data_IF_589327720140
#
_entry.id   IF_589327720140
#
_cell.length_a   1.000
_cell.length_b   1.000
_cell.length_c   1.000
_cell.angle_alpha   90.00
_cell.angle_beta   90.00
_cell.angle_gamma   90.00
#
_symmetry.space_group_name_H-M   'P 1'
#
loop_
_entity.id
_entity.type
_entity.pdbx_description
1 polymer ?
#
# COMPACT_ATOMS: atom_id res chain seq x y z
N UNK A 1 13.91 -25.20 12.93
CA UNK A 1 14.36 -24.67 13.99
C UNK A 1 13.23 -24.24 14.92
N UNK A 2 13.30 -24.29 15.64
CA UNK A 2 12.33 -23.61 16.98
C UNK A 2 12.59 -21.72 16.83
N UNK A 3 11.81 -21.23 16.35
CA UNK A 3 11.55 -19.65 16.66
C UNK A 3 12.02 -19.40 17.82
N UNK A 4 13.36 -18.63 18.34
CA UNK A 4 13.39 -18.05 19.53
C UNK A 4 12.93 -16.68 19.81
N UNK A 5 11.25 -16.40 19.82
CA UNK A 5 11.16 -15.08 20.22
C UNK A 5 11.33 -14.37 21.37
N UNK A 6 12.08 -13.04 21.27
CA UNK A 6 12.85 -12.45 22.17
C UNK A 6 11.85 -12.39 23.75
N UNK A 7 12.38 -13.10 24.90
CA UNK A 7 10.85 -13.31 25.50
C UNK A 7 10.75 -11.92 26.78
N UNK A 8 11.48 -10.95 26.59
CA UNK A 8 11.23 -9.63 26.87
C UNK A 8 10.64 -8.87 26.43
N UNK A 9 10.64 -8.55 25.31
CA UNK A 9 9.84 -7.79 24.27
C UNK A 9 8.63 -8.21 24.31
N UNK A 10 7.73 -9.18 24.26
CA UNK A 10 6.61 -10.10 24.50
C UNK A 10 6.10 -9.56 25.85
N UNK A 11 6.74 -9.88 26.93
CA UNK A 11 6.23 -9.82 28.01
C UNK A 11 5.77 -8.22 28.70
N UNK A 12 6.29 -7.23 27.71
CA UNK A 12 6.15 -5.97 27.98
C UNK A 12 4.69 -5.77 26.58
N UNK A 13 4.92 -6.26 25.73
CA UNK A 13 3.58 -5.75 25.03
C UNK A 13 1.97 -7.03 25.65
N UNK A 14 2.32 -7.92 26.71
CA UNK A 14 1.34 -8.71 27.21
C UNK A 14 1.11 -7.75 28.26
N UNK A 15 2.14 -7.24 28.97
CA UNK A 15 1.90 -5.76 30.18
C UNK A 15 0.96 -5.16 29.55
N UNK A 16 1.30 -4.23 28.32
CA UNK A 16 0.53 -3.04 28.01
C UNK A 16 -0.85 -3.74 27.69
N UNK A 17 -0.95 -4.45 27.19
CA UNK A 17 -2.33 -5.18 26.62
C UNK A 17 -3.10 -5.08 28.06
N UNK A 18 -2.83 -6.04 29.17
CA UNK A 18 -3.43 -5.94 30.25
C UNK A 18 -3.75 -4.96 30.64
N UNK A 19 -2.83 -3.60 30.77
CA UNK A 19 -3.25 -2.90 31.53
C UNK A 19 -4.63 -1.91 30.67
N UNK A 20 -4.61 -1.90 28.94
CA UNK A 20 -5.13 -1.49 28.53
C UNK A 20 -6.84 -2.63 28.35
N UNK A 21 -6.92 -3.70 28.68
CA UNK A 21 -8.04 -4.30 28.74
C UNK A 21 -8.62 -4.23 30.19
N UNK A 22 -7.89 -3.65 31.12
CA UNK A 22 -8.24 -3.20 32.47
C UNK A 22 -8.52 -2.08 32.71
N UNK A 23 -8.50 -1.00 31.97
CA UNK A 23 -8.42 0.28 31.51
C UNK A 23 -10.31 0.02 31.09
N UNK A 24 -10.49 -0.85 29.83
CA UNK A 24 -11.55 -0.90 28.99
C UNK A 24 -12.86 -1.31 30.20
N UNK A 25 -12.16 -2.94 31.13
CA UNK A 25 -13.13 -3.47 31.98
C UNK A 25 -13.70 -2.02 32.76
N UNK A 26 -12.89 -1.67 33.76
CA UNK A 26 -12.95 -0.45 34.27
C UNK A 26 -14.22 0.74 34.46
N UNK A 27 -14.14 1.05 32.96
CA UNK A 27 -15.13 1.79 32.28
C UNK A 27 -16.38 0.90 31.85
N UNK A 28 -16.71 -0.19 31.94
CA UNK A 28 -17.96 -0.61 32.19
C UNK A 28 -18.48 -0.51 33.16
N UNK A 29 -19.94 0.68 32.81
CA UNK A 29 -20.83 0.44 34.29
C UNK A 29 -21.25 -0.52 35.42
N UNK A 30 -21.24 -0.90 36.15
CA UNK A 30 -21.73 -1.88 37.52
C UNK A 30 -22.86 -2.16 37.17
N UNK A 31 -23.71 -1.83 36.17
CA UNK A 31 -25.21 -2.17 36.20
C UNK A 31 -24.94 -3.81 34.90
N UNK A 32 -23.78 -3.40 34.39
CA UNK A 32 -23.34 -4.12 33.48
C UNK A 32 -22.25 -5.40 33.65
N UNK A 33 -21.87 -5.25 34.52
CA UNK A 33 -20.86 -5.92 35.72
C UNK A 33 -21.55 -7.42 35.25
N UNK A 34 -22.47 -8.22 35.49
CA UNK A 34 -22.80 -9.12 35.37
C UNK A 34 -22.97 -9.76 33.87
N UNK A 35 -23.01 -8.76 32.98
CA UNK A 35 -23.40 -9.12 31.82
C UNK A 35 -22.08 -9.99 31.20
N UNK A 36 -23.06 -10.92 30.03
CA UNK A 36 -22.22 -12.27 29.18
C UNK A 36 -21.06 -12.07 28.86
N UNK A 37 -20.90 -10.31 27.82
CA UNK A 37 -19.84 -9.98 27.27
C UNK A 37 -19.01 -9.77 28.16
N UNK A 38 -19.21 -8.93 29.44
CA UNK A 38 -18.56 -8.31 30.37
C UNK A 38 -17.93 -9.39 30.84
N UNK A 39 -17.89 -10.75 31.10
CA UNK A 39 -17.67 -12.07 31.76
C UNK A 39 -16.63 -12.09 30.79
N UNK A 40 -17.13 -12.66 29.77
CA UNK A 40 -16.17 -12.90 28.68
C UNK A 40 -14.86 -12.14 28.27
N UNK A 41 -14.92 -10.63 28.49
CA UNK A 41 -13.76 -10.00 28.50
C UNK A 41 -12.84 -9.93 29.86
N UNK A 42 -13.61 -10.80 30.73
CA UNK A 42 -12.92 -11.07 32.41
C UNK A 42 -11.71 -11.77 31.76
N UNK A 43 -12.80 -12.69 31.40
CA UNK A 43 -11.89 -14.04 30.87
C UNK A 43 -11.22 -13.95 29.60
N UNK A 44 -11.11 -12.96 28.83
CA UNK A 44 -9.89 -12.62 28.07
C UNK A 44 -8.89 -12.23 28.75
N UNK A 45 -9.53 -11.25 29.78
CA UNK A 45 -7.92 -10.99 30.92
C UNK A 45 -7.13 -11.76 31.35
N UNK A 46 -8.03 -13.15 31.72
CA UNK A 46 -7.03 -13.79 32.31
C UNK A 46 -6.44 -14.90 31.27
N UNK A 47 -7.04 -14.96 30.19
CA UNK A 47 -6.13 -15.46 29.10
C UNK A 47 -4.95 -15.07 28.77
N UNK A 48 -4.80 -13.39 28.75
CA UNK A 48 -3.76 -12.77 28.28
C UNK A 48 -3.21 -13.28 29.40
N UNK A 49 -3.13 -13.26 30.76
CA UNK A 49 -2.44 -13.12 31.74
C UNK A 49 -1.76 -14.61 31.96
N UNK A 50 -2.51 -15.45 31.67
CA UNK A 50 -2.21 -16.97 31.51
C UNK A 50 -0.78 -17.10 30.26
N UNK A 51 -1.23 -16.45 29.06
CA UNK A 51 -0.23 -16.62 28.33
C UNK A 51 1.07 -15.84 28.56
N UNK A 52 0.92 -14.80 29.26
CA UNK A 52 1.66 -14.19 29.56
C UNK A 52 3.01 -14.72 30.77
N UNK A 53 2.35 -15.65 31.63
CA UNK A 53 2.70 -16.17 32.83
C UNK A 53 3.48 -17.76 32.03
N UNK A 54 2.98 -18.19 31.01
CA UNK A 54 3.41 -19.61 30.33
C UNK A 54 4.70 -19.26 29.64
N UNK A 55 4.32 -18.31 28.57
CA UNK A 55 5.87 -17.66 27.97
C UNK A 55 6.01 -18.50 26.85
N UNK A 56 5.04 -19.76 26.44
CA UNK A 56 5.01 -20.67 25.22
C UNK A 56 3.57 -20.16 24.39
N UNK A 57 4.14 -20.86 23.34
CA UNK A 57 3.06 -20.64 21.65
C UNK A 57 1.76 -21.17 21.98
N UNK A 58 1.58 -22.35 22.65
CA UNK A 58 0.61 -22.96 23.22
C UNK A 58 -0.53 -22.15 23.84
N UNK A 59 -0.06 -21.32 24.45
CA UNK A 59 -0.73 -20.22 25.42
C UNK A 59 -1.35 -19.22 24.54
N UNK A 60 0.00 -19.07 23.80
CA UNK A 60 -0.59 -17.57 23.14
C UNK A 60 -1.48 -17.84 21.94
N UNK A 61 -1.27 -19.25 20.99
CA UNK A 61 -2.46 -19.87 20.15
C UNK A 61 -3.45 -20.16 21.14
N UNK A 62 -4.16 -20.74 21.85
CA UNK A 62 -5.01 -20.65 22.71
C UNK A 62 -5.64 -19.24 23.11
N UNK A 63 -4.77 -18.12 23.46
CA UNK A 63 -5.41 -16.51 23.67
C UNK A 63 -5.76 -16.37 22.34
N UNK A 64 -4.87 -16.28 21.22
CA UNK A 64 -5.61 -15.95 19.92
C UNK A 64 -6.73 -16.60 19.54
N UNK A 65 -7.26 -18.13 19.40
CA UNK A 65 -8.35 -18.31 19.03
C UNK A 65 -9.66 -18.03 20.05
N UNK A 66 -9.26 -17.46 21.28
CA UNK A 66 -10.05 -17.17 22.29
C UNK A 66 -10.46 -15.69 21.90
N UNK A 67 -10.00 -14.82 21.28
CA UNK A 67 -9.78 -13.82 20.90
C UNK A 67 -10.73 -13.62 19.54
N UNK A 68 -10.79 -14.41 18.34
CA UNK A 68 -11.09 -14.38 17.44
C UNK A 68 -12.78 -15.21 17.23
N UNK A 69 -12.77 -16.35 18.25
CA UNK A 69 -13.88 -16.97 18.65
C UNK A 69 -14.72 -15.86 19.45
N UNK A 70 -14.27 -15.20 20.09
CA UNK A 70 -15.06 -14.37 20.79
C UNK A 70 -15.52 -12.97 20.57
N UNK A 71 -14.77 -12.62 19.01
CA UNK A 71 -15.57 -11.50 17.88
C UNK A 71 -16.24 -12.22 17.26
N UNK A 72 -16.52 -13.51 16.80
CA UNK A 72 -17.34 -14.28 16.07
C UNK A 72 -18.78 -14.38 16.91
N UNK A 73 -18.46 -14.65 18.30
CA UNK A 73 -19.74 -14.70 18.80
C UNK A 73 -20.48 -13.89 19.50
N UNK A 74 -19.95 -12.19 19.36
CA UNK A 74 -20.39 -11.25 19.56
C UNK A 74 -21.64 -11.24 19.06
N UNK A 75 -22.88 -11.23 20.33
CA UNK A 75 -24.21 -11.22 19.59
C UNK A 75 -24.32 -9.72 19.56
N UNK A 76 -25.53 -9.71 18.85
CA UNK A 76 -26.08 -8.40 18.13
C UNK A 76 -26.72 -7.47 19.06
N UNK A 77 -27.38 -8.45 20.41
CA UNK A 77 -29.05 -8.04 21.05
C UNK A 77 -28.08 -7.29 22.83
N UNK A 78 -26.79 -7.22 22.41
CA UNK A 78 -26.36 -6.30 23.66
C UNK A 78 -26.12 -5.16 23.93
N UNK A 79 -25.72 -3.88 24.67
CA UNK A 79 -25.69 -2.86 24.94
C UNK A 79 -24.85 -2.48 23.46
N UNK A 80 -25.18 -1.42 22.79
CA UNK A 80 -24.23 -1.08 21.72
C UNK A 80 -22.59 -0.54 21.88
N UNK A 81 -22.86 0.32 23.26
CA UNK A 81 -21.46 0.56 23.45
C UNK A 81 -20.28 -0.42 24.27
N UNK A 82 -21.32 -1.38 24.81
CA UNK A 82 -20.70 -2.89 25.49
C UNK A 82 -20.17 -3.43 24.43
N UNK A 83 -21.05 -3.68 23.15
CA UNK A 83 -20.67 -4.22 21.92
C UNK A 83 -19.30 -4.25 21.32
N UNK A 84 -19.31 -2.59 21.28
CA UNK A 84 -18.09 -1.60 20.45
C UNK A 84 -17.13 -2.11 21.45
N UNK A 85 -16.78 -1.62 22.91
CA UNK A 85 -16.13 -2.33 23.57
C UNK A 85 -15.33 -3.61 23.48
N UNK A 86 -16.41 -4.44 23.87
CA UNK A 86 -16.34 -6.21 23.12
C UNK A 86 -15.19 -6.24 22.20
N UNK A 87 -15.53 -5.83 21.17
CA UNK A 87 -14.79 -5.95 19.67
C UNK A 87 -13.48 -5.45 19.82
N UNK A 88 -13.61 -3.52 20.46
CA UNK A 88 -12.20 -3.65 20.66
C UNK A 88 -11.08 -4.37 21.53
N UNK A 89 -11.41 -4.52 22.34
CA UNK A 89 -10.95 -5.17 23.30
C UNK A 89 -10.17 -6.91 22.53
N UNK A 90 -10.99 -7.24 21.70
CA UNK A 90 -10.71 -8.67 21.36
C UNK A 90 -9.28 -8.28 20.19
N UNK A 91 -9.40 -7.33 19.43
CA UNK A 91 -8.78 -6.43 18.40
C UNK A 91 -7.61 -6.06 19.05
N UNK A 92 -7.49 -5.33 20.07
CA UNK A 92 -6.60 -5.08 20.80
C UNK A 92 -5.16 -6.11 21.21
N UNK A 93 -6.35 -7.18 21.70
CA UNK A 93 -5.54 -8.51 22.17
C UNK A 93 -4.53 -8.94 20.64
N UNK A 94 -5.40 -9.29 19.55
CA UNK A 94 -5.16 -9.48 18.31
C UNK A 94 -4.02 -8.80 17.63
N UNK A 95 -3.67 -7.36 18.09
CA UNK A 95 -2.96 -6.68 17.23
C UNK A 95 -1.70 -6.61 17.99
N UNK A 96 -1.96 -6.80 19.41
CA UNK A 96 -0.64 -6.92 20.57
C UNK A 96 -0.18 -8.57 19.73
N UNK A 97 -0.39 -9.29 20.24
CA UNK A 97 -0.02 -10.78 19.24
C UNK A 97 0.97 -10.30 18.04
N UNK A 98 0.04 -9.57 17.16
CA UNK A 98 0.55 -9.45 15.79
C UNK A 98 2.14 -8.44 15.93
N UNK A 99 2.29 -7.69 16.50
CA UNK A 99 3.24 -6.80 16.85
C UNK A 99 4.43 -7.79 16.55
N UNK A 100 5.35 -7.09 15.58
CA UNK A 100 6.41 -7.13 15.15
C UNK A 100 7.58 -7.98 16.07
N UNK A 101 7.08 -7.31 17.59
CA UNK A 101 8.08 -7.45 18.76
C UNK A 101 7.29 -8.87 19.24
N UNK A 102 6.49 -9.28 19.00
CA UNK A 102 5.67 -10.41 19.15
C UNK A 102 5.71 -11.54 18.86
N UNK A 103 4.67 -11.96 18.07
CA UNK A 103 4.75 -13.05 16.93
C UNK A 103 4.51 -12.97 15.32
N UNK A 104 4.20 -11.21 15.20
CA UNK A 104 4.34 -10.63 13.56
C UNK A 104 2.73 -11.29 13.20
N UNK A 105 3.28 -10.75 12.21
CA UNK A 105 1.78 -10.35 11.26
C UNK A 105 1.99 -11.96 10.52
N UNK A 106 3.08 -12.77 9.85
CA UNK A 106 3.02 -13.82 8.95
C UNK A 106 2.49 -15.01 10.03
N UNK A 107 2.65 -14.90 11.45
CA UNK A 107 2.30 -16.46 12.36
C UNK A 107 0.76 -15.91 12.70
N UNK A 108 0.35 -14.51 12.53
CA UNK A 108 -0.64 -14.40 13.91
C UNK A 108 -1.86 -14.29 12.19
N UNK A 109 -1.32 -13.92 11.35
CA UNK A 109 -2.55 -13.74 10.24
C UNK A 109 -2.98 -15.37 9.81
N UNK A 110 -1.60 -16.25 9.57
CA UNK A 110 -2.28 -17.36 9.45
C UNK A 110 -2.88 -18.11 10.63
N UNK A 111 -3.00 -17.98 11.72
CA UNK A 111 -3.36 -18.59 12.92
C UNK A 111 -4.82 -17.94 12.61
N UNK A 112 -4.75 -16.68 12.79
CA UNK A 112 -6.46 -16.26 12.67
C UNK A 112 -7.29 -16.91 11.28
N UNK A 113 -6.38 -16.48 10.08
CA UNK A 113 -7.27 -17.06 9.23
C UNK A 113 -7.46 -18.67 9.19
N UNK A 114 -6.54 -19.53 10.03
CA UNK A 114 -6.80 -20.82 10.10
C UNK A 114 -7.99 -21.22 11.66
N UNK A 115 -8.04 -20.19 12.59
CA UNK A 115 -9.58 -19.68 13.07
C UNK A 115 -10.63 -19.67 12.34
N UNK A 116 -10.50 -18.78 11.44
CA UNK A 116 -12.01 -18.28 10.99
C UNK A 116 -12.26 -19.47 9.86
N UNK A 117 -11.21 -20.20 9.31
CA UNK A 117 -12.11 -21.75 8.34
C UNK A 117 -12.56 -22.49 8.92
N UNK A 118 -11.78 -23.16 10.59
CA UNK A 118 -12.36 -24.25 11.16
C UNK A 118 -13.32 -23.86 12.31
N UNK A 119 -13.72 -22.58 12.31
CA UNK A 119 -14.82 -22.16 13.47
C UNK A 119 -16.23 -23.00 12.86
N UNK A 120 -16.92 -22.79 14.23
CA UNK A 120 -18.27 -23.30 14.33
C UNK A 120 -19.54 -23.02 13.42
N UNK A 121 -20.13 -23.58 12.70
CA UNK A 121 -21.47 -23.35 11.68
C UNK A 121 -21.78 -22.19 11.99
N UNK A 122 -22.40 -22.17 14.43
CA UNK A 122 -23.26 -21.16 14.50
C UNK A 122 -22.99 -20.00 14.60
N UNK A 123 -21.85 -19.49 14.30
CA UNK A 123 -21.30 -17.81 14.62
C UNK A 123 -19.96 -17.64 13.02
N UNK A 124 -20.11 -19.44 12.09
CA UNK A 124 -19.27 -19.00 11.10
C UNK A 124 -19.16 -17.84 10.35
N UNK A 125 -20.32 -17.37 9.86
CA UNK A 125 -20.68 -15.94 8.94
C UNK A 125 -21.57 -15.21 9.98
N UNK A 126 -20.48 -14.57 10.57
CA UNK A 126 -20.65 -12.90 11.43
C UNK A 126 -19.57 -12.42 10.90
N UNK A 127 -20.70 -11.60 9.98
CA UNK A 127 -20.19 -10.39 8.80
C UNK A 127 -19.37 -9.20 9.29
N UNK A 128 -19.56 -9.00 10.37
CA UNK A 128 -19.41 -7.56 10.87
C UNK A 128 -17.80 -8.01 11.65
N UNK A 129 -18.62 -9.54 12.72
CA UNK A 129 -16.53 -9.55 12.63
C UNK A 129 -15.46 -10.24 11.86
N UNK A 130 -15.93 -10.60 10.76
CA UNK A 130 -14.94 -10.87 9.68
C UNK A 130 -14.68 -9.49 9.17
N UNK A 131 -15.35 -8.80 8.87
CA UNK A 131 -15.38 -6.92 8.52
C UNK A 131 -14.22 -6.58 9.09
N UNK A 132 -14.01 -6.26 10.43
CA UNK A 132 -13.11 -6.15 11.35
C UNK A 132 -12.10 -6.64 11.25
N UNK A 133 -11.93 -7.92 11.33
CA UNK A 133 -10.60 -9.04 11.21
C UNK A 133 -9.78 -8.27 9.61
N UNK A 134 -10.45 -8.51 9.00
CA UNK A 134 -10.15 -7.90 6.96
C UNK A 134 -9.70 -6.38 7.34
N UNK A 135 -10.15 -5.71 7.93
CA UNK A 135 -9.95 -4.39 7.70
C UNK A 135 -8.71 -3.87 8.75
N UNK A 136 -8.85 -4.46 9.99
CA UNK A 136 -7.15 -4.23 10.50
C UNK A 136 -6.29 -5.31 10.12
N UNK A 137 -6.01 -6.08 9.36
CA UNK A 137 -5.34 -6.78 8.37
C UNK A 137 -4.75 -8.20 9.06
N UNK A 138 -5.69 -8.57 9.63
CA UNK A 138 -5.41 -9.76 10.55
C UNK A 138 -5.76 -10.59 9.92
N UNK A 139 -6.05 -10.76 8.49
CA UNK A 139 -6.55 -11.89 7.82
C UNK A 139 -5.53 -12.64 6.32
N UNK A 140 -5.13 -13.73 6.60
CA UNK A 140 -4.51 -14.25 4.92
C UNK A 140 -5.56 -13.80 3.83
N UNK A 141 -5.76 -12.58 2.95
CA UNK A 141 -6.65 -13.04 2.42
C UNK A 141 -6.86 -13.96 1.19
N UNK A 142 -5.64 -14.38 0.74
CA UNK A 142 -5.32 -15.57 -0.57
C UNK A 142 -6.00 -16.56 -0.08
N UNK A 143 -5.75 -16.84 1.24
CA UNK A 143 -6.32 -18.47 1.78
C UNK A 143 -7.83 -18.09 1.81
N UNK A 144 -8.36 -17.22 2.73
CA UNK A 144 -9.57 -16.67 3.02
C UNK A 144 -10.39 -16.93 1.97
N UNK A 145 -10.48 -15.85 0.72
CA UNK A 145 -10.82 -16.14 -0.60
C UNK A 145 -10.98 -17.33 -1.36
N UNK A 146 -10.32 -18.23 -1.30
CA UNK A 146 -10.19 -19.14 -1.65
C UNK A 146 -11.25 -20.04 -1.21
N UNK A 147 -11.25 -20.32 0.56
CA UNK A 147 -11.81 -21.13 1.43
C UNK A 147 -13.33 -20.45 1.22
N UNK A 148 -13.70 -19.13 1.10
CA UNK A 148 -15.11 -18.54 1.32
C UNK A 148 -15.58 -19.13 -0.56
N UNK A 149 -14.17 -19.02 -1.48
CA UNK A 149 -15.33 -19.22 -2.62
C UNK A 149 -16.02 -20.84 -2.80
N UNK A 150 -14.62 -21.93 -2.20
CA UNK A 150 -15.49 -23.07 -1.97
C UNK A 150 -16.54 -23.62 -1.01
N UNK A 151 -16.57 -22.79 0.06
CA UNK A 151 -17.65 -22.76 0.87
C UNK A 151 -19.18 -22.38 0.38
N UNK A 152 -19.21 -21.49 -1.19
CA UNK A 152 -20.15 -21.60 -1.07
C UNK A 152 -21.12 -22.90 -2.15
N UNK A 153 -20.28 -23.59 -2.74
CA UNK A 153 -20.39 -25.02 -3.50
C UNK A 153 -21.10 -24.58 -4.86
N UNK A 154 -20.67 -23.68 -5.34
CA UNK A 154 -21.12 -23.44 -6.65
C UNK A 154 -22.66 -23.03 -6.47
N UNK A 155 -23.15 -22.33 -5.32
CA UNK A 155 -24.29 -22.11 -4.70
C UNK A 155 -25.25 -22.67 -4.33
N UNK A 156 -24.78 -24.21 -3.83
CA UNK A 156 -25.49 -25.03 -3.25
C UNK A 156 -25.90 -24.82 -1.91
N UNK A 157 -24.43 -23.93 -1.43
CA UNK A 157 -24.65 -23.48 0.11
C UNK A 157 -25.21 -21.78 0.15
N UNK A 158 -26.78 -21.97 0.64
CA UNK A 158 -27.65 -20.94 0.53
C UNK A 158 -26.99 -19.67 1.42
N UNK A 159 -26.00 -20.35 2.62
CA UNK A 159 -25.65 -19.06 3.86
C UNK A 159 -24.80 -18.92 3.65
N UNK A 160 -23.41 -19.57 2.94
CA UNK A 160 -22.19 -19.30 2.26
C UNK A 160 -22.27 -18.06 1.32
N UNK A 161 -23.22 -18.12 0.31
CA UNK A 161 -23.74 -17.13 -0.94
C UNK A 161 -24.05 -16.09 -0.04
N UNK A 162 -24.98 -16.29 0.78
CA UNK A 162 -25.57 -14.78 1.32
C UNK A 162 -24.40 -14.01 2.36
N UNK A 163 -23.54 -15.30 2.68
CA UNK A 163 -22.90 -14.10 3.68
C UNK A 163 -21.28 -13.63 2.89
N UNK A 164 -20.86 -14.02 1.70
CA UNK A 164 -20.26 -13.95 0.75
C UNK A 164 -20.54 -12.77 -0.08
N UNK A 165 -22.02 -12.36 -0.43
CA UNK A 165 -22.68 -11.43 -0.91
C UNK A 165 -22.48 -10.19 -0.11
N UNK A 166 -23.02 -10.42 1.19
CA UNK A 166 -22.97 -9.45 2.35
C UNK A 166 -21.02 -8.66 2.61
N UNK A 167 -20.64 -9.64 2.26
CA UNK A 167 -19.16 -9.15 2.84
C UNK A 167 -18.29 -8.51 1.26
N UNK A 168 -18.69 -8.96 0.15
CA UNK A 168 -18.24 -8.25 -1.13
C UNK A 168 -18.72 -6.67 -1.03
N UNK A 169 -19.92 -6.81 -0.31
CA UNK A 169 -21.01 -5.44 -0.51
C UNK A 169 -20.24 -4.54 0.41
N UNK A 170 -20.38 -4.91 1.68
CA UNK A 170 -19.27 -3.88 3.08
C UNK A 170 -18.13 -3.73 2.66
N UNK A 171 -17.60 -4.74 1.89
CA UNK A 171 -16.03 -4.42 1.56
C UNK A 171 -15.24 -3.34 0.55
N UNK A 172 -16.31 -3.95 -0.45
CA UNK A 172 -16.24 -3.17 -1.63
C UNK A 172 -17.23 -1.94 -2.83
N UNK A 173 -18.32 -1.79 -2.04
CA UNK A 173 -19.32 -1.29 -2.30
C UNK A 173 -19.55 0.03 -1.90
N UNK A 174 -19.61 -0.15 -0.46
CA UNK A 174 -20.34 0.79 0.86
C UNK A 174 -18.98 2.10 0.66
N UNK A 175 -19.28 2.87 0.51
CA UNK A 175 -18.97 4.60 0.65
C UNK A 175 -18.19 4.93 1.92
N UNK A 176 -18.72 4.37 2.95
CA UNK A 176 -17.68 4.48 4.14
C UNK A 176 -16.68 3.25 4.12
N UNK A 177 -16.63 2.43 3.36
CA UNK A 177 -15.32 1.81 3.49
C UNK A 177 -13.92 2.82 2.77
N UNK A 178 -13.58 3.13 3.62
CA UNK A 178 -12.26 4.11 3.43
C UNK A 178 -10.72 2.48 3.05
N UNK A 179 -11.24 1.75 2.36
CA UNK A 179 -10.43 0.09 2.63
C UNK A 179 -9.79 0.35 1.90
N UNK A 180 -8.04 0.01 1.80
CA UNK A 180 -7.09 -0.81 1.18
C UNK A 180 -7.56 -1.63 0.41
N UNK A 181 -8.48 -2.29 0.23
CA UNK A 181 -9.06 -3.38 0.03
C UNK A 181 -9.91 -3.20 -1.48
N UNK A 182 -9.26 -4.70 -2.34
CA UNK A 182 -9.62 -4.58 -3.73
C UNK A 182 -10.52 -5.60 -3.93
N UNK A 183 -10.77 -5.91 -5.36
CA UNK A 183 -11.43 -6.69 -6.21
C UNK A 183 -10.52 -7.90 -5.97
N UNK A 184 -9.02 -7.51 -6.26
CA UNK A 184 -7.70 -8.30 -6.32
C UNK A 184 -7.98 -9.46 -5.24
N UNK A 185 -8.29 -8.70 -3.95
CA UNK A 185 -7.79 -9.66 -2.64
C UNK A 185 -9.61 -10.57 -2.44
N UNK A 186 -10.72 -10.48 -3.43
CA UNK A 186 -11.72 -11.07 -3.03
C UNK A 186 -11.68 -11.93 -4.81
N UNK A 187 -10.75 -12.17 -5.23
CA UNK A 187 -11.30 -12.57 -6.49
C UNK A 187 -11.54 -13.98 -7.11
N UNK A 188 -11.08 -15.32 -6.38
CA UNK A 188 -12.03 -16.47 -6.65
C UNK A 188 -13.35 -16.04 -5.81
N UNK A 189 -13.52 -15.27 -5.01
CA UNK A 189 -15.47 -15.47 -3.91
C UNK A 189 -15.89 -14.58 -5.37
N UNK A 190 -15.54 -12.90 -6.07
CA UNK A 190 -16.16 -12.71 -6.85
C UNK A 190 -16.26 -13.44 -8.17
N UNK A 191 -15.66 -14.40 -8.74
CA UNK A 191 -15.82 -15.26 -9.85
C UNK A 191 -16.88 -16.27 -9.84
N UNK A 192 -16.52 -16.58 -8.40
CA UNK A 192 -17.78 -17.75 -7.67
C UNK A 192 -19.18 -17.02 -7.86
N UNK A 193 -19.30 -16.00 -7.19
CA UNK A 193 -20.83 -15.21 -7.31
C UNK A 193 -20.67 -15.25 -8.80
N UNK A 194 -19.96 -14.15 -9.63
CA UNK A 194 -20.84 -14.16 -10.92
C UNK A 194 -20.68 -15.55 -11.47
N UNK A 195 -20.11 -16.73 -11.35
CA UNK A 195 -20.91 -18.28 -12.26
C UNK A 195 -21.99 -18.69 -11.67
N UNK A 196 -21.85 -18.10 -10.41
CA UNK A 196 -23.68 -18.86 -9.96
C UNK A 196 -24.61 -17.68 -10.34
N UNK A 197 -24.62 -16.33 -10.49
CA UNK A 197 -25.31 -15.13 -11.23
C UNK A 197 -25.70 -16.07 -13.01
N UNK A 198 -24.70 -16.21 -13.51
CA UNK A 198 -24.84 -16.56 -14.79
C UNK A 198 -25.60 -18.28 -15.20
N UNK A 199 -25.47 -19.05 -14.02
CA UNK A 199 -25.68 -20.28 -14.11
C UNK A 199 -27.25 -20.78 -13.13
N UNK A 200 -27.60 -19.19 -12.54
CA UNK A 200 -28.97 -19.51 -12.29
C UNK A 200 -30.11 -19.45 -12.56
N UNK A 201 -30.26 -18.98 -14.56
CA UNK A 201 -31.15 -19.08 -15.19
C UNK A 201 -32.29 -18.40 -14.81
N UNK A 202 -32.69 -17.17 -13.77
CA UNK A 202 -33.48 -16.94 -13.23
C UNK A 202 -33.83 -16.48 -11.85
N UNK A 203 -33.36 -17.39 -11.39
CA UNK A 203 -33.39 -18.24 -9.71
C UNK A 203 -32.35 -17.73 -8.97
N UNK A 204 -31.40 -16.50 -9.34
CA UNK A 204 -29.98 -16.04 -9.20
C UNK A 204 -30.46 -15.68 -7.54
N UNK A 205 -29.77 -15.61 -6.28
CA UNK A 205 -29.95 -14.84 -4.98
C UNK A 205 -29.95 -13.62 -5.05
N UNK A 206 -31.34 -13.17 -4.05
CA UNK A 206 -32.12 -12.23 -4.40
C UNK A 206 -30.52 -10.69 -4.02
N UNK A 207 -30.68 -9.41 -5.40
CA UNK A 207 -29.52 -8.94 -4.84
C UNK A 207 -28.39 -8.98 -5.39
N UNK A 208 -27.77 -10.56 -5.82
CA UNK A 208 -27.03 -11.29 -6.75
C UNK A 208 -26.52 -10.21 -7.74
N UNK A 209 -27.57 -10.19 -9.17
CA UNK A 209 -27.48 -9.11 -10.31
C UNK A 209 -27.26 -7.84 -9.86
N UNK A 210 -27.87 -7.58 -9.09
CA UNK A 210 -27.32 -5.69 -8.96
C UNK A 210 -25.67 -5.67 -8.36
N UNK A 211 -25.48 -6.48 -7.17
CA UNK A 211 -24.60 -6.63 -6.77
C UNK A 211 -23.68 -6.78 -7.69
N UNK A 212 -23.27 -7.62 -8.35
CA UNK A 212 -22.26 -8.05 -9.55
C UNK A 212 -22.34 -6.70 -10.95
N UNK A 213 -23.61 -5.71 -10.71
CA UNK A 213 -23.58 -5.22 -11.85
C UNK A 213 -22.35 -3.67 -11.23
N UNK A 214 -23.00 -3.41 -9.81
CA UNK A 214 -21.75 -2.66 -9.32
C UNK A 214 -20.48 -3.02 -8.94
N UNK A 215 -20.38 -4.16 -9.31
CA UNK A 215 -18.54 -4.53 -8.48
C UNK A 215 -18.14 -4.95 -9.92
N UNK A 216 -18.74 -5.01 -11.02
CA UNK A 216 -18.42 -5.00 -12.39
C UNK A 216 -18.27 -3.50 -12.95
N UNK A 217 -19.15 -2.35 -12.85
CA UNK A 217 -19.13 -1.44 -13.08
C UNK A 217 -17.84 -0.24 -12.17
N UNK A 218 -17.52 -1.31 -11.03
CA UNK A 218 -16.58 -0.60 -9.98
C UNK A 218 -15.21 -0.97 -11.00
N UNK A 219 -14.94 -2.45 -11.14
CA UNK A 219 -13.92 -3.04 -11.92
C UNK A 219 -14.22 -2.00 -13.77
N UNK A 220 -14.68 -1.42 -13.94
CA UNK A 220 -14.83 -1.14 -15.71
C UNK A 220 -14.16 0.38 -15.14
N UNK A 221 -15.21 1.11 -14.31
CA UNK A 221 -14.69 2.47 -13.91
C UNK A 221 -13.02 2.28 -13.82
N UNK A 222 -12.61 1.66 -12.59
CA UNK A 222 -11.17 1.34 -12.58
C UNK A 222 -10.64 0.34 -13.33
N UNK A 223 -10.97 0.09 -14.74
CA UNK A 223 -10.32 -0.53 -15.53
C UNK A 223 -10.20 0.80 -16.56
N UNK A 224 -10.91 1.72 -16.79
CA UNK A 224 -11.07 2.61 -17.78
C UNK A 224 -9.99 3.66 -16.99
N UNK A 225 -10.04 4.11 -15.82
CA UNK A 225 -8.45 3.92 -14.79
C UNK A 225 -7.31 3.52 -15.09
N UNK A 226 -7.33 2.62 -15.09
CA UNK A 226 -5.88 1.19 -14.97
C UNK A 226 -5.92 1.64 -16.26
N UNK A 227 -6.53 1.38 -17.50
CA UNK A 227 -5.87 1.20 -19.13
C UNK A 227 -5.66 2.99 -19.13
N UNK A 228 -4.68 3.52 -18.55
CA UNK A 228 -4.06 4.55 -18.75
C UNK A 228 -4.57 5.46 -18.04
N UNK A 229 -5.40 5.87 -17.08
CA UNK A 229 -5.97 6.81 -15.86
C UNK A 229 -4.52 7.01 -15.38
N UNK A 230 -4.38 8.16 -14.78
CA UNK A 230 -3.49 9.48 -14.19
C UNK A 230 -2.78 8.30 -12.88
N UNK A 231 -4.14 8.24 -11.71
CA UNK A 231 -3.20 7.12 -10.56
C UNK A 231 -3.17 5.87 -10.79
N UNK A 232 -3.38 5.05 -11.96
CA UNK A 232 -2.24 4.03 -12.28
C UNK A 232 -0.95 4.03 -12.67
N UNK A 233 -1.33 5.18 -13.94
CA UNK A 233 0.34 5.33 -14.07
C UNK A 233 1.27 5.69 -12.66
N UNK A 234 0.94 6.12 -11.65
CA UNK A 234 1.47 6.96 -10.50
C UNK A 234 1.64 5.24 -9.63
N UNK A 235 0.53 4.88 -9.23
CA UNK A 235 0.76 2.80 -8.22
C UNK A 235 1.77 2.42 -9.21
N UNK A 236 1.61 2.13 -10.69
CA UNK A 236 2.34 1.26 -11.52
C UNK A 236 4.01 1.91 -11.56
N UNK A 237 4.20 3.48 -11.42
CA UNK A 237 5.66 3.82 -11.10
C UNK A 237 6.28 3.59 -9.67
N UNK A 238 5.39 3.70 -8.68
CA UNK A 238 5.72 3.33 -7.30
C UNK A 238 5.97 1.81 -7.12
N UNK A 239 5.65 0.91 -7.64
CA UNK A 239 5.04 -0.93 -7.51
C UNK A 239 6.47 -0.76 -8.37
N UNK A 240 6.95 -0.52 -9.42
CA UNK A 240 8.08 -0.81 -10.43
C UNK A 240 9.53 -0.08 -9.79
N UNK A 241 9.20 0.93 -9.16
CA UNK A 241 10.69 1.46 -8.35
C UNK A 241 10.82 0.47 -7.45
N UNK A 242 10.58 -0.54 -7.75
CA UNK A 242 10.99 -1.36 -6.43
C UNK A 242 11.33 -2.78 -6.93
N UNK A 243 11.74 -2.90 -8.24
CA UNK A 243 11.91 -4.05 -8.81
C UNK A 243 13.47 -3.84 -9.27
N UNK A 244 14.46 -4.54 -8.80
CA UNK A 244 15.87 -4.42 -8.96
C UNK A 244 16.66 -5.43 -9.91
N UNK A 245 15.43 -6.11 -10.88
CA UNK A 245 15.86 -7.06 -11.94
C UNK A 245 16.03 -6.48 -13.24
N UNK A 246 17.40 -5.29 -13.39
CA UNK A 246 18.25 -4.56 -14.12
C UNK A 246 18.80 -5.71 -15.35
N UNK A 247 18.44 -5.10 -16.20
CA UNK A 247 19.25 -5.71 -18.03
C UNK A 247 21.00 -5.76 -17.67
N UNK A 248 21.77 -6.21 -17.96
CA UNK A 248 23.43 -6.38 -18.04
C UNK A 248 23.64 -5.28 -18.80
N UNK A 249 23.83 -4.51 -18.58
CA UNK A 249 24.48 -2.93 -18.76
C UNK A 249 23.78 -1.79 -18.70
N UNK A 250 22.58 -1.91 -18.11
CA UNK A 250 21.43 -0.77 -18.25
C UNK A 250 21.98 0.17 -17.26
N UNK A 251 22.76 -0.22 -16.01
CA UNK A 251 23.16 0.97 -15.14
C UNK A 251 24.18 1.94 -15.74
N UNK A 252 24.99 0.99 -16.57
CA UNK A 252 25.89 1.78 -16.94
C UNK A 252 25.49 2.41 -17.91
N UNK A 253 24.55 2.28 -18.97
CA UNK A 253 23.51 3.39 -19.91
C UNK A 253 23.31 4.40 -19.42
N UNK A 254 22.63 4.33 -18.45
CA UNK A 254 21.58 5.08 -17.92
C UNK A 254 22.69 6.18 -17.06
N UNK A 255 23.84 5.65 -16.31
CA UNK A 255 24.92 6.60 -16.07
C UNK A 255 26.01 7.65 -16.84
N UNK A 256 25.87 6.87 -17.99
CA UNK A 256 26.42 7.56 -18.81
C UNK A 256 25.47 8.60 -19.45
N UNK A 257 24.33 8.02 -19.75
CA UNK A 257 23.07 9.15 -20.69
C UNK A 257 22.88 10.49 -19.30
N UNK A 258 22.82 10.18 -18.22
CA UNK A 258 22.53 10.88 -17.13
C UNK A 258 23.75 12.37 -17.03
N UNK A 259 24.87 11.44 -16.71
CA UNK A 259 25.98 12.20 -16.72
C UNK A 259 26.83 13.29 -17.92
N UNK A 260 26.03 12.77 -19.42
CA UNK A 260 26.03 13.57 -20.65
C UNK A 260 25.03 14.72 -20.66
N UNK A 261 24.22 13.94 -20.33
CA UNK A 261 22.70 15.14 -19.47
C UNK A 261 23.00 16.38 -19.08
N UNK A 262 23.21 16.00 -17.68
CA UNK A 262 24.03 16.50 -16.87
C UNK A 262 25.27 17.91 -17.87
N UNK A 263 26.38 17.21 -18.29
CA UNK A 263 27.57 18.58 -18.86
C UNK A 263 26.52 19.44 -19.86
N UNK A 264 25.50 18.65 -21.08
CA UNK A 264 24.60 19.07 -21.80
C UNK A 264 24.01 20.09 -21.17
N UNK A 265 22.99 20.51 -19.78
CA UNK A 265 22.33 20.98 -19.56
C UNK A 265 23.27 22.30 -19.32
N UNK A 266 24.41 22.48 -18.47
CA UNK A 266 24.92 23.34 -18.05
C UNK A 266 26.39 23.93 -19.15
N UNK A 267 25.64 23.48 -20.56
CA UNK A 267 26.86 23.72 -21.41
C UNK A 267 26.13 25.20 -22.20
N UNK A 268 26.76 26.35 -22.63
CA UNK A 268 26.59 27.29 -23.15
C UNK A 268 26.24 26.57 -24.77
N UNK A 269 26.30 25.86 -25.36
CA UNK A 269 25.94 25.23 -26.62
C UNK A 269 24.18 24.43 -26.13
N UNK A 270 23.76 24.73 -25.10
CA UNK A 270 22.32 23.91 -24.54
C UNK A 270 21.10 24.32 -25.44
N UNK A 271 21.66 25.96 -25.77
CA UNK A 271 20.28 26.77 -26.46
C UNK A 271 19.71 26.96 -25.60
N UNK A 272 18.69 28.29 -26.16
CA UNK A 272 17.32 28.63 -25.10
C UNK A 272 16.52 27.29 -24.19
N UNK A 273 16.20 27.71 -23.65
CA UNK A 273 15.47 25.95 -22.67
C UNK A 273 15.99 25.20 -22.83
N UNK A 274 17.56 24.85 -22.97
CA UNK A 274 18.19 23.22 -23.68
C UNK A 274 17.61 22.78 -24.39
N UNK A 275 16.86 23.11 -25.27
CA UNK A 275 15.87 22.64 -26.46
C UNK A 275 16.75 21.44 -27.52
N UNK A 276 17.91 23.02 -27.75
CA UNK A 276 18.63 21.85 -29.04
C UNK A 276 19.50 20.99 -28.30
N UNK A 277 19.79 20.77 -27.22
CA UNK A 277 21.11 19.72 -26.14
C UNK A 277 19.69 18.70 -26.48
N UNK A 278 18.40 19.34 -25.76
CA UNK A 278 17.05 17.95 -26.11
C UNK A 278 16.95 17.33 -27.01
N UNK A 279 16.72 17.62 -28.53
CA UNK A 279 16.70 17.35 -28.93
C UNK A 279 17.85 16.25 -29.99
N UNK A 280 18.92 16.23 -29.49
CA UNK A 280 20.13 15.67 -29.61
C UNK A 280 20.28 14.30 -28.82
N UNK A 281 20.34 14.52 -27.28
CA UNK A 281 19.94 14.22 -26.38
C UNK A 281 18.72 12.92 -26.04
N UNK A 282 17.93 12.80 -26.79
CA UNK A 282 16.80 11.76 -27.55
C UNK A 282 17.02 10.85 -28.24
N UNK A 283 18.16 11.82 -29.55
CA UNK A 283 18.61 10.57 -30.25
C UNK A 283 19.67 9.55 -29.67
N UNK A 284 20.39 10.16 -28.71
CA UNK A 284 21.42 9.37 -28.14
C UNK A 284 20.56 8.34 -27.36
N UNK A 285 18.95 8.76 -26.74
CA UNK A 285 18.69 7.97 -25.58
C UNK A 285 17.79 6.23 -26.79
N UNK A 286 17.61 6.96 -27.83
CA UNK A 286 16.89 5.95 -29.17
C UNK A 286 18.13 4.71 -29.79
N UNK A 287 19.31 5.32 -29.82
CA UNK A 287 20.45 4.82 -30.18
C UNK A 287 20.85 3.90 -29.13
N UNK A 288 21.37 4.31 -27.64
CA UNK A 288 21.45 3.62 -26.38
C UNK A 288 20.11 2.30 -26.02
N UNK A 289 18.72 2.71 -26.82
CA UNK A 289 18.08 1.82 -26.67
C UNK A 289 17.03 2.06 -25.31
N UNK A 290 17.22 2.97 -24.91
CA UNK A 290 16.41 3.03 -23.63
C UNK A 290 14.92 3.48 -23.62
N UNK A 291 14.73 3.84 -24.57
CA UNK A 291 13.01 4.19 -25.03
C UNK A 291 12.89 3.09 -25.69
N UNK A 292 12.96 1.80 -26.02
CA UNK A 292 12.38 0.74 -26.72
C UNK A 292 11.11 0.06 -26.01
N UNK A 293 11.26 0.06 -24.52
CA UNK A 293 9.99 -0.66 -23.86
C UNK A 293 9.90 0.51 -23.15
N UNK A 294 8.61 0.22 -22.41
CA UNK A 294 7.98 1.10 -21.16
C UNK A 294 8.76 0.79 -19.74
N UNK A 295 9.16 -0.51 -19.67
CA UNK A 295 10.02 -0.90 -19.20
C UNK A 295 11.07 -0.70 -18.80
N UNK A 296 11.45 0.00 -20.02
CA UNK A 296 13.39 0.17 -20.24
C UNK A 296 13.24 1.91 -19.78
N UNK A 297 12.24 2.46 -19.96
CA UNK A 297 11.93 3.93 -19.57
C UNK A 297 11.87 3.99 -17.75
N UNK A 298 10.92 2.96 -17.20
CA UNK A 298 10.87 2.87 -15.86
C UNK A 298 12.55 2.98 -15.66
N UNK A 299 12.74 2.13 -15.92
CA UNK A 299 14.10 1.38 -14.86
C UNK A 299 15.20 2.90 -15.44
N UNK A 300 15.21 3.43 -16.00
CA UNK A 300 15.78 4.54 -16.73
C UNK A 300 15.82 5.80 -15.83
N UNK A 301 14.19 5.88 -15.37
CA UNK A 301 14.03 6.90 -14.62
C UNK A 301 14.12 6.96 -13.02
N UNK A 302 14.25 5.45 -12.29
CA UNK A 302 14.47 5.06 -11.54
C UNK A 302 15.86 4.65 -11.24
N UNK A 303 16.82 4.25 -11.88
CA UNK A 303 18.44 4.46 -12.15
C UNK A 303 18.80 5.92 -12.03
N UNK A 304 18.08 7.00 -12.65
CA UNK A 304 18.55 8.57 -12.88
C UNK A 304 17.89 9.31 -11.40
N UNK A 305 17.47 8.42 -10.55
CA UNK A 305 16.53 9.04 -9.18
C UNK A 305 17.94 8.82 -8.47
N UNK A 306 17.92 7.29 -7.96
CA UNK A 306 18.98 6.61 -7.29
C UNK A 306 20.20 6.91 -7.17
N UNK A 307 20.49 7.43 -8.42
CA UNK A 307 22.02 8.34 -8.71
C UNK A 307 21.96 9.55 -8.11
N UNK A 308 20.96 10.33 -8.22
CA UNK A 308 20.83 11.71 -7.67
C UNK A 308 20.70 11.69 -6.34
N UNK A 309 20.22 11.08 -6.05
CA UNK A 309 20.39 10.25 -4.29
C UNK A 309 21.41 10.23 -4.12
N UNK A 310 22.47 9.23 -4.47
CA UNK A 310 23.48 8.53 -4.30
C UNK A 310 24.84 9.84 -4.22
N UNK A 311 24.51 10.85 -5.19
CA UNK A 311 25.46 12.04 -5.05
C UNK A 311 24.88 12.77 -3.91
N UNK A 312 23.62 12.96 -3.61
CA UNK A 312 23.32 13.65 -2.16
C UNK A 312 24.07 13.16 -1.05
N UNK A 313 23.56 11.67 -0.74
CA UNK A 313 24.30 11.54 0.41
C UNK A 313 25.75 11.53 0.15
N UNK A 314 26.49 11.10 -0.88
CA UNK A 314 28.23 11.45 -1.09
C UNK A 314 28.51 13.13 -0.88
N UNK A 315 27.66 13.82 -1.63
CA UNK A 315 28.35 15.05 -1.00
C UNK A 315 28.09 15.64 0.80
N UNK A 316 26.76 14.85 0.96
CA UNK A 316 26.24 14.82 2.81
C UNK A 316 27.76 14.68 3.36
N UNK A 317 27.78 13.78 3.16
CA UNK A 317 29.27 12.72 3.51
C UNK A 317 30.45 13.02 3.52
N UNK A 318 30.77 13.91 1.92
CA UNK A 318 32.21 14.93 2.31
C UNK A 318 32.04 15.85 3.57
N UNK A 319 30.67 16.54 3.77
CA UNK A 319 30.41 17.97 4.57
C UNK A 319 30.62 17.54 5.78
N UNK A 320 29.70 16.26 6.32
CA UNK A 320 30.24 16.16 7.59
C UNK A 320 31.67 15.13 7.64
N UNK A 321 32.62 14.81 7.02
CA UNK A 321 33.96 14.25 6.53
C UNK A 321 35.04 15.53 7.23
N UNK A 322 34.46 16.53 6.44
CA UNK A 322 35.43 17.94 6.02
C UNK A 322 34.66 19.38 6.73
N UNK A 323 34.57 19.31 7.53
CA UNK A 323 33.66 20.65 8.29
C UNK A 323 34.41 22.02 7.50
N UNK A 324 35.48 22.04 7.28
CA UNK A 324 36.16 22.94 6.37
C UNK A 324 35.53 23.69 5.36
N UNK A 325 34.87 22.22 4.38
CA UNK A 325 33.90 22.52 3.55
C UNK A 325 32.82 23.84 3.54
N UNK A 326 32.72 24.21 2.31
CA UNK A 326 31.32 25.56 2.56
C UNK A 326 30.14 24.61 1.88
N UNK A 327 29.62 24.04 3.36
CA UNK A 327 28.24 23.91 2.74
C UNK A 327 26.68 24.51 1.52
N UNK A 328 27.00 25.64 1.44
CA UNK A 328 26.71 26.26 0.29
C UNK A 328 27.21 25.60 -1.23
N UNK A 329 28.45 25.39 -1.39
CA UNK A 329 29.41 24.65 -2.50
C UNK A 329 28.87 23.27 -2.42
N UNK A 330 28.37 22.27 -1.31
CA UNK A 330 27.80 21.02 -1.04
C UNK A 330 26.56 20.83 -1.73
N UNK A 331 25.90 22.00 -1.66
CA UNK A 331 24.43 21.85 -1.82
C UNK A 331 24.01 22.30 -3.50
N UNK A 332 25.18 22.94 -3.55
CA UNK A 332 25.27 23.33 -5.23
C UNK A 332 25.97 22.05 -6.14
N UNK A 333 26.43 21.36 -5.24
CA UNK A 333 26.97 20.13 -6.18
C UNK A 333 25.18 19.42 -6.71
N UNK A 334 24.53 19.18 -5.42
CA UNK A 334 23.80 18.23 -5.43
C UNK A 334 22.89 19.17 -6.64
N UNK A 335 22.40 20.28 -6.23
CA UNK A 335 21.57 20.83 -6.95
C UNK A 335 21.54 20.68 -8.66
N UNK A 336 23.44 20.83 -8.80
CA UNK A 336 23.44 21.00 -10.14
C UNK A 336 23.22 19.24 -11.11
N UNK A 337 23.49 18.58 -10.52
CA UNK A 337 22.71 17.19 -10.92
C UNK A 337 21.22 17.05 -10.84
N UNK A 338 20.63 17.43 -9.86
CA UNK A 338 19.02 17.51 -9.73
C UNK A 338 18.50 18.51 -10.68
N UNK A 339 18.87 19.83 -10.69
CA UNK A 339 18.33 20.22 -11.69
C UNK A 339 18.35 20.02 -13.21
N UNK A 340 19.36 19.71 -13.23
CA UNK A 340 19.37 19.27 -14.93
C UNK A 340 18.21 17.50 -15.29
N UNK A 341 18.37 17.00 -14.31
CA UNK A 341 17.49 15.75 -14.52
C UNK A 341 16.40 16.17 -14.27
N UNK A 342 15.57 17.35 -13.59
CA UNK A 342 14.25 17.90 -13.53
C UNK A 342 14.18 18.42 -14.92
N UNK A 343 15.32 19.07 -15.63
CA UNK A 343 14.69 19.69 -16.55
C UNK A 343 14.57 18.56 -18.00
N UNK A 344 15.45 17.55 -17.59
CA UNK A 344 15.00 16.25 -18.57
C UNK A 344 13.90 16.07 -18.27
N UNK A 345 13.60 15.33 -17.02
CA UNK A 345 11.86 15.23 -17.22
C UNK A 345 10.78 15.88 -17.36
N UNK A 346 11.16 17.42 -17.34
CA UNK A 346 10.03 18.24 -17.66
C UNK A 346 10.02 18.62 -19.20
N UNK A 347 10.85 18.43 -20.02
CA UNK A 347 11.34 18.45 -21.26
C UNK A 347 10.86 17.25 -22.14
N UNK A 348 10.81 15.75 -21.53
CA UNK A 348 10.26 14.54 -22.14
C UNK A 348 8.78 14.89 -21.71
N UNK A 349 8.28 15.14 -20.62
CA UNK A 349 6.76 15.30 -20.39
C UNK A 349 6.15 16.11 -21.46
N UNK A 350 6.69 17.44 -21.75
CA UNK A 350 6.35 18.41 -22.92
C UNK A 350 6.43 17.65 -24.33
N UNK A 351 7.45 16.97 -24.28
CA UNK A 351 7.86 16.08 -25.68
C UNK A 351 7.20 14.93 -26.33
N UNK A 352 6.59 14.55 -25.00
CA UNK A 352 5.76 13.35 -24.77
C UNK A 352 4.78 12.90 -26.11
N UNK A 353 4.67 12.18 -27.07
CA UNK A 353 3.55 12.21 -28.12
C UNK A 353 3.64 13.05 -28.96
N UNK A 354 2.24 13.39 -29.62
CA UNK A 354 1.80 14.78 -30.12
C UNK A 354 1.71 16.04 -29.29
N UNK A 355 1.40 17.20 -30.19
CA UNK A 355 1.33 18.50 -29.31
C UNK A 355 -0.21 18.49 -28.38
N UNK A 356 -0.79 17.88 -29.15
CA UNK A 356 -1.98 17.78 -28.84
C UNK A 356 -2.36 16.53 -27.78
N UNK A 357 -1.74 15.56 -27.88
CA UNK A 357 -2.08 14.42 -27.00
C UNK A 357 -1.49 14.81 -25.37
N UNK A 358 -2.49 15.33 -24.77
CA UNK A 358 -2.45 15.60 -23.30
C UNK A 358 -2.52 14.30 -22.45
N UNK A 359 -3.42 13.14 -22.70
CA UNK A 359 -2.99 11.88 -21.99
C UNK A 359 -2.01 11.18 -22.07
N UNK A 360 -0.91 11.37 -22.86
CA UNK A 360 0.23 10.31 -22.80
C UNK A 360 1.51 11.07 -22.09
N UNK A 361 1.27 12.72 -21.96
CA UNK A 361 2.26 13.65 -21.69
C UNK A 361 1.55 13.14 -19.49
N UNK A 362 0.37 13.68 -19.33
CA UNK A 362 0.14 13.57 -17.95
C UNK A 362 0.43 11.83 -17.47
N UNK A 363 0.12 10.80 -18.06
CA UNK A 363 0.57 9.39 -17.90
C UNK A 363 2.06 9.28 -17.61
N UNK A 364 2.48 10.17 -18.77
CA UNK A 364 4.28 9.88 -18.69
C UNK A 364 4.43 10.92 -17.30
N UNK A 365 4.15 11.79 -16.80
CA UNK A 365 4.43 12.59 -15.33
C UNK A 365 3.86 12.07 -14.40
N UNK A 366 2.78 11.21 -14.37
CA UNK A 366 2.20 10.26 -13.16
C UNK A 366 3.34 9.26 -13.25
N UNK A 367 3.84 8.61 -14.19
CA UNK A 367 4.68 7.82 -14.19
C UNK A 367 6.05 7.76 -13.65
N UNK A 368 6.40 8.64 -13.96
CA UNK A 368 7.48 9.46 -13.49
C UNK A 368 7.61 10.03 -11.88
N UNK A 369 7.17 10.63 -11.75
CA UNK A 369 6.29 10.72 -9.57
C UNK A 369 6.27 9.37 -9.23
N UNK A 370 5.56 8.88 -9.78
CA UNK A 370 5.32 7.15 -9.15
C UNK A 370 6.78 6.97 -8.44
N UNK A 371 7.61 6.69 -10.23
CA UNK A 371 8.92 6.12 -9.31
C UNK A 371 9.85 6.79 -8.54
N UNK A 372 9.75 8.39 -8.75
CA UNK A 372 10.54 9.24 -7.60
C UNK A 372 9.76 8.41 -5.78
N UNK A 373 8.38 8.58 -6.18
CA UNK A 373 7.75 8.33 -4.96
C UNK A 373 8.36 6.70 -4.24
N UNK A 374 8.29 6.09 -5.22
CA UNK A 374 8.67 4.53 -4.92
C UNK A 374 10.25 4.28 -4.19
N UNK A 375 10.90 5.28 -5.09
CA UNK A 375 12.42 5.60 -5.04
C UNK A 375 12.42 6.24 -3.72
N UNK A 376 11.73 7.26 -3.14
CA UNK A 376 11.53 7.53 -1.80
C UNK A 376 11.46 6.70 -0.84
N UNK A 377 10.28 6.60 -0.68
CA UNK A 377 10.00 5.13 -0.24
C UNK A 377 10.93 3.99 0.35
N UNK A 378 11.37 3.57 -0.75
CA UNK A 378 12.27 2.85 -0.49
C UNK A 378 13.81 3.07 0.35
N UNK A 379 14.33 4.43 0.07
CA UNK A 379 15.34 4.98 0.57
C UNK A 379 15.08 5.23 2.24
N UNK A 380 13.58 5.60 2.67
CA UNK A 380 13.01 6.02 3.85
C UNK A 380 12.99 4.97 4.45
N UNK A 381 12.59 3.72 3.80
CA UNK A 381 12.15 2.37 4.86
C UNK A 381 13.84 1.47 5.05
N UNK A 382 14.60 1.95 4.10
CA UNK A 382 16.08 1.57 4.38
C UNK A 382 17.24 2.36 5.42
N UNK A 383 16.96 3.51 5.34
CA UNK A 383 17.60 4.58 5.86
C UNK A 383 17.39 5.02 6.96
N UNK A 384 16.01 5.06 7.52
CA UNK A 384 15.28 5.32 8.86
C UNK A 384 15.74 6.54 9.11
N UNK A 385 16.49 6.70 10.05
CA UNK A 385 17.26 8.21 10.41
C UNK A 385 18.28 8.39 9.73
N UNK A 386 19.00 7.73 8.90
CA UNK A 386 20.09 8.46 7.97
C UNK A 386 18.98 8.90 6.71
N UNK A 387 18.08 8.91 6.86
CA UNK A 387 17.32 9.09 5.41
C UNK A 387 17.36 10.74 5.08
N UNK A 388 17.49 11.34 3.88
CA UNK A 388 17.93 12.71 3.41
C UNK A 388 16.66 13.23 2.35
N UNK A 389 15.97 13.86 2.53
CA UNK A 389 14.75 14.67 1.79
C UNK A 389 15.53 15.55 0.79
N UNK A 390 16.15 16.37 0.95
CA UNK A 390 16.88 16.96 0.01
C UNK A 390 16.94 16.93 -1.46
N UNK A 391 17.06 15.42 -2.10
CA UNK A 391 16.95 15.70 -2.97
C UNK A 391 15.80 15.07 -3.84
N UNK A 392 14.57 14.65 -3.00
CA UNK A 392 13.44 14.40 -3.40
C UNK A 392 12.51 15.47 -3.50
N UNK A 393 12.81 16.60 -2.61
CA UNK A 393 12.15 18.25 -1.95
C UNK A 393 12.88 19.11 -3.38
N UNK A 394 13.59 18.95 -3.30
CA UNK A 394 14.61 19.06 -5.14
C UNK A 394 13.42 18.76 -6.01
N UNK A 395 13.57 17.62 -6.25
CA UNK A 395 13.02 17.30 -7.79
C UNK A 395 11.33 17.57 -7.90
N UNK A 396 10.81 17.10 -6.92
CA UNK A 396 9.49 17.92 -6.44
C UNK A 396 9.34 19.15 -6.85
N UNK A 397 9.59 19.93 -5.88
CA UNK A 397 9.49 21.46 -6.16
C UNK A 397 9.89 22.47 -7.89
N UNK A 398 11.24 21.76 -8.32
CA UNK A 398 11.73 21.98 -9.71
C UNK A 398 10.62 21.62 -10.33
N UNK A 399 9.84 20.68 -10.34
CA UNK A 399 9.47 20.13 -11.30
C UNK A 399 8.33 20.87 -11.63
N UNK A 400 7.76 20.82 -10.27
CA UNK A 400 6.25 21.65 -10.35
C UNK A 400 6.52 22.88 -11.35
N UNK A 401 7.52 23.55 -10.58
CA UNK A 401 7.61 24.99 -11.04
C UNK A 401 8.22 24.58 -12.86
N UNK A 402 8.67 23.87 -13.10
CA UNK A 402 8.97 24.15 -14.30
C UNK A 402 7.62 23.77 -15.32
N UNK A 403 6.75 22.40 -14.91
CA UNK A 403 5.54 22.34 -15.33
C UNK A 403 4.69 23.57 -14.95
N UNK A 404 4.44 24.42 -14.48
CA UNK A 404 3.72 25.88 -14.43
C UNK A 404 4.33 27.20 -15.04
N UNK A 405 5.46 26.69 -15.92
CA UNK A 405 5.73 27.34 -16.78
C UNK A 405 4.96 28.24 -17.73
N UNK A 406 4.51 29.90 -18.10
CA UNK A 406 3.63 30.16 -19.52
C UNK A 406 3.85 29.95 -20.43
N UNK A 407 3.68 28.03 -20.70
CA UNK A 407 4.15 28.05 -22.25
C UNK A 407 2.40 27.34 -22.24
N UNK A 408 1.98 27.86 -23.90
CA UNK A 408 0.73 26.98 -24.01
C UNK A 408 0.62 25.53 -24.16
N UNK A 409 1.20 24.62 -24.26
CA UNK A 409 1.31 23.32 -24.12
C UNK A 409 0.75 22.70 -22.39
N UNK A 410 2.07 23.75 -21.54
CA UNK A 410 1.70 23.59 -20.13
C UNK A 410 0.17 23.68 -19.35
N UNK A 411 -0.30 25.20 -20.41
CA UNK A 411 -1.76 25.62 -19.34
C UNK A 411 -2.48 24.60 -20.20
N UNK A 412 -2.44 23.81 -21.21
CA UNK A 412 -4.19 22.56 -21.29
C UNK A 412 -3.57 21.47 -20.74
N UNK A 413 -2.30 21.72 -19.67
CA UNK A 413 -2.23 19.96 -18.70
C UNK A 413 -2.35 20.61 -17.49
N UNK A 414 -2.38 21.89 -17.00
CA UNK A 414 -2.20 22.53 -15.82
C UNK A 414 -2.74 22.22 -14.77
N UNK A 415 -4.05 22.21 -14.58
CA UNK A 415 -5.34 21.63 -13.68
C UNK A 415 -5.05 20.05 -13.93
N UNK A 416 -4.28 19.59 -14.85
CA UNK A 416 -3.89 17.73 -14.35
C UNK A 416 -2.53 17.54 -13.58
N UNK A 417 -1.65 18.63 -14.20
CA UNK A 417 -0.69 18.67 -13.48
C UNK A 417 -0.54 18.57 -12.20
N UNK A 418 -1.62 19.78 -11.81
CA UNK A 418 -1.88 20.34 -10.21
C UNK A 418 -2.07 19.26 -9.64
N UNK A 419 -3.20 18.38 -10.09
CA UNK A 419 -3.72 17.18 -9.41
C UNK A 419 -2.70 15.56 -9.63
N UNK A 420 -1.83 15.63 -9.81
CA UNK A 420 -0.88 15.05 -10.32
C UNK A 420 -0.04 15.18 -8.82
N UNK A 421 0.47 16.33 -8.32
CA UNK A 421 1.07 16.75 -7.11
C UNK A 421 0.61 16.51 -5.96
N UNK A 422 -1.16 16.86 -5.99
CA UNK A 422 -1.91 16.65 -5.06
C UNK A 422 -1.99 15.20 -4.47
#
# INVERSE_FOLDING_TARGET
MKQAWATDDVAQIYDKCMAELEQHLQSVPHTLAMNPQTQALRSLLEAVVVARNSRDAIAALGLLQKAVEGLLDATSGADADLLLRYRECHLLVLKALQDGRAYGSPWCNKQITRCLIECRDEYKYNVEAVELLIRNHLVNMQQYDLHLAQSMENGLNYMAVAFAMQLVKILLVDERSVAHMTEADLFHTIETLMRINAHSRGNAPEGLPQLMEVVRSNYEAMIDRAHGGPNFMMHSGISQASEYDDPPGLREKAEYLLREWVNLYHSAAAGRDSTKAFSAFVGQMHQQGILKTDDLITRFFRLCTEMCVEISYRAQAEQQHNPAANPTMIRAKCYHNLDAFVRLIALLVKHSGEATNTVTKINLLNKVLGIVVGVLLQDHDVRQSEFQQLPYHRIFIMLLLELNAPEHVLETINFQTLTAFW
#
